data_IF_829149914759
#
_entry.id   IF_829149914759
#
_cell.length_a   1.000
_cell.length_b   1.000
_cell.length_c   1.000
_cell.angle_alpha   90.00
_cell.angle_beta   90.00
_cell.angle_gamma   90.00
#
_symmetry.space_group_name_H-M   'P 1'
#
loop_
_entity.id
_entity.type
_entity.pdbx_description
1 polymer ?
#
# COMPACT_ATOMS: atom_id res chain seq x y z
N UNK A 1 -37.65 8.26 17.34
CA UNK A 1 -36.58 7.21 17.22
C UNK A 1 -35.56 7.15 15.94
N UNK A 2 -34.66 8.03 16.85
CA UNK A 2 -33.16 8.44 16.19
C UNK A 2 -32.46 6.88 15.83
N UNK A 3 -32.32 5.90 15.14
CA UNK A 3 -31.60 4.89 14.47
C UNK A 3 -29.83 5.69 14.69
N UNK A 4 -29.22 5.46 15.47
CA UNK A 4 -28.12 5.45 15.83
C UNK A 4 -27.34 4.49 15.21
N UNK A 5 -26.84 4.54 14.06
CA UNK A 5 -25.75 3.93 12.73
C UNK A 5 -24.56 3.95 13.83
N UNK A 6 -24.26 2.84 14.92
CA UNK A 6 -22.79 3.07 15.51
C UNK A 6 -21.91 2.59 14.02
N UNK A 7 -21.27 4.05 13.31
CA UNK A 7 -20.55 4.13 12.27
C UNK A 7 -18.83 3.78 13.53
N UNK A 8 -19.00 2.58 12.96
CA UNK A 8 -17.67 1.80 14.00
C UNK A 8 -16.08 2.85 13.13
N UNK A 9 -14.65 2.89 14.08
CA UNK A 9 -13.66 3.58 13.41
C UNK A 9 -13.48 4.04 11.88
N UNK A 10 -13.86 4.89 11.54
CA UNK A 10 -14.03 5.37 10.35
C UNK A 10 -12.42 4.58 9.66
N UNK A 11 -12.19 4.25 8.26
CA UNK A 11 -10.76 3.89 7.61
C UNK A 11 -9.51 4.60 7.97
N UNK A 12 -8.56 4.02 8.58
CA UNK A 12 -7.41 4.91 8.73
C UNK A 12 -6.82 4.38 7.57
N UNK A 13 -6.32 5.46 6.50
CA UNK A 13 -5.45 5.59 5.43
C UNK A 13 -4.24 6.36 5.50
N UNK A 14 -3.03 5.90 4.81
CA UNK A 14 -1.98 6.77 4.82
C UNK A 14 -1.81 6.32 3.03
N UNK A 15 -1.63 7.50 2.46
CA UNK A 15 -1.16 6.76 0.92
C UNK A 15 -0.22 7.72 0.42
N UNK A 16 1.24 6.83 0.41
CA UNK A 16 2.42 7.85 -0.11
C UNK A 16 2.43 7.83 -1.23
N UNK A 17 2.46 8.82 -1.79
CA UNK A 17 3.05 8.86 -3.92
C UNK A 17 4.27 8.52 -4.09
N UNK A 18 5.68 8.29 -3.08
CA UNK A 18 7.02 7.47 -3.55
C UNK A 18 7.54 6.26 -1.94
N UNK A 19 8.49 5.78 -2.07
CA UNK A 19 8.70 4.81 -1.34
C UNK A 19 10.43 5.72 -1.10
N UNK A 20 10.86 6.20 -1.74
CA UNK A 20 12.06 6.66 -1.91
C UNK A 20 12.57 8.09 -2.34
N UNK A 21 13.19 9.27 -1.91
CA UNK A 21 13.61 10.48 -2.26
C UNK A 21 15.12 10.39 -2.99
N UNK A 22 15.26 11.41 -3.86
CA UNK A 22 16.89 10.77 -4.74
C UNK A 22 17.60 10.92 -3.27
N UNK A 23 18.86 10.06 -3.07
CA UNK A 23 19.81 10.43 -2.63
C UNK A 23 19.33 9.66 -0.58
N UNK A 24 18.34 9.42 -0.67
CA UNK A 24 17.49 9.27 0.69
C UNK A 24 17.41 7.98 1.36
N UNK A 25 18.08 7.50 2.57
CA UNK A 25 17.25 5.97 3.19
C UNK A 25 15.96 5.82 2.71
N UNK A 26 15.61 4.42 2.43
CA UNK A 26 14.31 3.98 1.95
C UNK A 26 13.02 4.13 3.37
N UNK A 27 12.14 5.14 3.05
CA UNK A 27 11.03 5.98 3.87
C UNK A 27 11.54 7.12 4.63
N UNK A 28 13.03 7.65 4.57
CA UNK A 28 13.32 8.58 5.65
C UNK A 28 12.47 9.83 5.71
N UNK A 29 12.10 10.44 4.28
CA UNK A 29 11.13 11.41 4.33
C UNK A 29 9.90 11.48 4.91
N UNK A 30 9.43 10.16 5.02
CA UNK A 30 8.32 9.34 5.32
C UNK A 30 8.31 9.27 6.73
N UNK A 31 9.20 8.73 7.05
CA UNK A 31 9.08 8.62 8.56
C UNK A 31 8.36 9.03 9.66
N UNK A 32 8.46 10.48 9.73
CA UNK A 32 7.86 11.47 10.85
C UNK A 32 6.19 10.69 10.57
N UNK A 33 5.33 11.25 9.49
CA UNK A 33 4.35 10.72 9.12
C UNK A 33 4.16 9.31 9.50
N UNK A 34 4.69 8.55 8.89
CA UNK A 34 4.27 6.85 9.49
C UNK A 34 4.42 6.42 11.37
N UNK A 35 5.25 7.07 11.41
CA UNK A 35 5.35 6.77 13.11
C UNK A 35 4.37 7.76 13.51
N UNK A 36 3.94 8.82 13.36
CA UNK A 36 2.53 9.31 13.80
C UNK A 36 1.06 8.75 14.20
N UNK A 37 1.11 8.33 12.32
CA UNK A 37 0.12 7.83 12.23
C UNK A 37 -0.08 6.58 12.41
N UNK A 38 0.87 5.47 12.60
CA UNK A 38 0.65 4.29 13.44
C UNK A 38 0.56 4.81 15.39
N UNK A 39 1.25 5.41 15.91
CA UNK A 39 1.33 5.94 17.46
C UNK A 39 0.08 6.51 17.45
N UNK A 40 -1.07 7.18 16.90
CA UNK A 40 -2.20 7.99 16.89
C UNK A 40 -2.98 6.63 16.70
N UNK A 41 -3.16 5.10 15.89
CA UNK A 41 -3.55 4.19 16.03
C UNK A 41 -3.15 3.25 17.20
N UNK A 42 -2.97 3.69 18.49
CA UNK A 42 -1.91 2.42 19.07
C UNK A 42 -1.34 1.07 18.65
N UNK A 43 -0.74 1.20 17.28
CA UNK A 43 0.31 0.36 16.65
C UNK A 43 1.35 0.21 16.90
N UNK A 44 2.15 -0.69 17.06
CA UNK A 44 3.63 -0.91 17.65
C UNK A 44 4.31 -1.99 16.55
N UNK A 45 3.18 -2.65 16.08
CA UNK A 45 3.55 -4.24 15.27
C UNK A 45 2.84 -4.14 13.73
N UNK A 46 3.30 -4.20 12.77
CA UNK A 46 2.28 -4.13 11.55
C UNK A 46 3.37 -5.01 10.40
N UNK A 47 1.92 -5.79 9.55
CA UNK A 47 2.17 -6.53 9.09
C UNK A 47 2.76 -5.85 7.52
N UNK A 48 3.51 -6.41 6.38
CA UNK A 48 4.28 -5.98 5.64
C UNK A 48 3.88 -7.34 4.49
N UNK A 49 3.41 -6.54 3.21
CA UNK A 49 3.29 -6.77 2.16
C UNK A 49 4.13 -6.41 0.89
N UNK A 50 4.92 -7.43 0.94
CA UNK A 50 6.17 -7.34 -0.34
C UNK A 50 6.06 -7.52 -1.85
N UNK A 51 4.67 -7.99 -2.17
CA UNK A 51 4.19 -8.34 -3.33
C UNK A 51 4.39 -7.47 -4.82
N UNK A 52 5.07 -6.60 -4.66
CA UNK A 52 5.27 -5.26 -5.65
C UNK A 52 6.89 -5.88 -6.23
N UNK A 53 7.85 -6.84 -5.14
CA UNK A 53 9.16 -7.05 -5.65
C UNK A 53 9.14 -8.63 -6.21
N UNK A 54 10.19 -9.24 -6.86
CA UNK A 54 10.75 -10.19 -6.65
C UNK A 54 11.31 -10.99 -5.43
N UNK A 55 12.10 -9.95 -5.32
CA UNK A 55 13.16 -10.37 -3.86
C UNK A 55 12.74 -10.04 -2.82
N UNK A 56 11.52 -10.67 -2.30
CA UNK A 56 10.92 -10.35 -1.06
C UNK A 56 11.36 -10.44 0.14
N UNK A 57 12.60 -11.17 0.36
CA UNK A 57 13.12 -11.18 1.73
C UNK A 57 14.09 -9.94 1.94
N UNK A 58 14.99 -9.82 0.83
CA UNK A 58 15.79 -8.72 0.53
C UNK A 58 15.01 -6.96 0.93
N UNK A 59 13.43 -7.19 0.32
CA UNK A 59 12.74 -6.17 0.62
C UNK A 59 11.65 -6.16 1.96
N UNK A 60 11.54 -7.12 2.52
CA UNK A 60 11.61 -7.34 3.91
C UNK A 60 12.53 -6.89 4.87
N UNK A 61 13.80 -7.23 4.87
CA UNK A 61 14.69 -6.67 5.25
C UNK A 61 15.05 -5.24 5.57
N UNK A 62 15.09 -4.69 4.08
CA UNK A 62 15.26 -3.07 4.41
C UNK A 62 14.00 -2.51 5.44
N UNK A 63 13.00 -2.64 4.82
CA UNK A 63 11.21 -2.48 5.19
C UNK A 63 11.78 -2.34 6.29
N UNK A 64 12.35 -3.77 7.63
CA UNK A 64 12.06 -3.97 8.63
C UNK A 64 13.18 -2.85 9.75
N UNK A 65 14.47 -2.85 8.86
CA UNK A 65 14.95 -1.95 9.54
C UNK A 65 14.75 -0.37 9.05
N UNK A 66 14.01 0.21 8.04
CA UNK A 66 13.35 1.60 8.57
C UNK A 66 11.93 1.44 9.42
N UNK A 67 11.02 0.53 9.61
CA UNK A 67 10.26 0.64 10.98
C UNK A 67 11.00 0.41 12.36
N UNK A 68 11.79 0.09 12.19
CA UNK A 68 12.62 -0.43 13.59
C UNK A 68 13.33 0.79 14.19
N UNK A 69 13.64 1.91 13.08
CA UNK A 69 13.93 3.02 13.63
C UNK A 69 13.00 4.35 13.56
N UNK A 70 11.48 3.26 13.12
CA UNK A 70 10.65 4.13 13.84
C UNK A 70 9.87 3.57 15.25
N UNK A 71 10.27 2.52 16.02
CA UNK A 71 10.08 2.03 17.05
C UNK A 71 8.80 1.12 16.63
N UNK A 72 8.32 0.35 15.29
CA UNK A 72 7.78 -0.38 14.90
C UNK A 72 8.22 -1.40 14.51
N UNK A 73 8.11 -2.63 15.03
CA UNK A 73 8.51 -3.89 14.53
C UNK A 73 7.17 -4.19 13.27
N UNK A 74 7.86 -4.76 12.12
CA UNK A 74 7.72 -5.31 11.19
C UNK A 74 7.80 -7.01 11.03
N UNK A 75 6.41 -7.63 10.82
CA UNK A 75 6.77 -8.86 10.32
C UNK A 75 5.87 -8.80 8.86
N UNK A 76 6.77 -10.00 8.01
CA UNK A 76 6.86 -9.62 6.54
C UNK A 76 5.57 -11.38 6.29
N UNK A 77 4.63 -10.91 5.43
CA UNK A 77 3.44 -11.80 5.35
C UNK A 77 4.05 -13.14 4.23
N UNK A 78 4.89 -12.95 3.44
CA UNK A 78 5.53 -14.01 2.48
C UNK A 78 6.66 -14.91 3.44
N UNK A 79 6.98 -14.95 4.58
CA UNK A 79 7.15 -15.47 5.75
C UNK A 79 6.58 -16.48 6.66
N UNK A 80 4.94 -16.31 6.07
CA UNK A 80 3.81 -16.91 7.18
C UNK A 80 3.30 -17.96 6.17
N UNK A 81 3.29 -19.51 7.17
CA UNK A 81 3.05 -20.94 6.04
C UNK A 81 1.21 -20.08 5.57
N UNK A 82 0.25 -19.70 6.48
CA UNK A 82 -0.91 -18.99 6.09
C UNK A 82 -1.05 -17.70 6.13
N UNK A 83 -1.50 -17.11 4.68
CA UNK A 83 -1.18 -15.53 4.66
C UNK A 83 -2.58 -14.67 5.33
N UNK A 84 -3.02 -15.64 5.09
CA UNK A 84 -4.92 -15.37 5.34
C UNK A 84 -4.92 -15.17 7.31
N UNK A 85 -4.33 -16.24 7.82
CA UNK A 85 -4.20 -15.85 8.86
C UNK A 85 -3.10 -14.22 9.29
N UNK A 86 -2.29 -14.75 8.78
CA UNK A 86 -1.26 -13.34 9.59
C UNK A 86 -2.08 -11.81 9.04
N UNK A 87 -2.87 -12.03 7.91
CA UNK A 87 -3.64 -10.84 7.24
C UNK A 87 -5.25 -10.45 8.04
N UNK A 88 -5.42 -11.73 9.07
CA UNK A 88 -6.39 -11.84 9.94
C UNK A 88 -5.81 -11.02 11.21
N UNK A 89 -4.48 -11.46 11.35
CA UNK A 89 -4.15 -10.78 12.81
C UNK A 89 -3.11 -9.64 12.80
N UNK A 90 -3.26 -9.25 11.49
CA UNK A 90 -2.44 -7.83 11.51
C UNK A 90 -3.32 -6.81 12.29
N UNK A 91 -2.43 -6.04 13.33
CA UNK A 91 -2.60 -4.68 13.87
C UNK A 91 -2.36 -3.85 13.06
N UNK A 92 -1.83 -3.28 11.87
CA UNK A 92 -1.99 -2.52 10.96
C UNK A 92 -0.90 -3.14 9.68
N UNK A 93 -1.07 -2.57 8.39
CA UNK A 93 -0.59 -2.95 6.87
C UNK A 93 0.41 -2.08 6.75
N UNK A 94 0.92 -2.24 6.22
CA UNK A 94 2.27 -1.81 5.43
C UNK A 94 2.17 -2.54 3.51
N UNK A 95 1.69 -1.66 2.81
CA UNK A 95 1.84 -2.63 1.60
C UNK A 95 3.19 -1.42 0.79
N UNK A 96 4.36 -2.27 0.13
CA UNK A 96 5.48 -1.48 -0.22
C UNK A 96 5.53 -1.42 -1.68
N UNK A 97 6.23 -0.57 -2.45
CA UNK A 97 6.35 0.06 -3.60
C UNK A 97 6.80 -1.34 -4.91
N UNK A 98 6.91 -0.93 -5.82
CA UNK A 98 7.50 -1.96 -6.60
C UNK A 98 6.46 -1.81 -8.03
N UNK A 99 6.51 -3.08 -8.42
CA UNK A 99 5.35 -2.89 -9.62
C UNK A 99 3.89 -3.30 -9.29
N UNK A 100 2.74 -2.21 -9.92
CA UNK A 100 1.67 -2.67 -9.47
C UNK A 100 1.00 -3.62 -9.75
N UNK A 101 1.00 -4.46 -11.07
CA UNK A 101 0.43 -5.40 -11.62
C UNK A 101 0.60 -6.87 -11.10
N UNK A 102 1.99 -6.84 -10.73
CA UNK A 102 2.97 -7.88 -10.23
C UNK A 102 2.25 -8.09 -8.72
N UNK A 103 2.18 -6.67 -7.54
CA UNK A 103 1.67 -6.83 -6.37
C UNK A 103 0.21 -6.99 -6.49
N UNK A 104 -0.63 -6.67 -7.69
CA UNK A 104 -2.14 -6.87 -7.86
C UNK A 104 -2.26 -8.38 -8.13
N UNK A 105 -1.84 -9.03 -9.12
CA UNK A 105 -1.34 -10.54 -9.21
C UNK A 105 -1.63 -11.25 -7.76
N UNK A 106 -0.19 -10.92 -7.13
CA UNK A 106 -0.14 -11.66 -5.74
C UNK A 106 -1.37 -11.69 -5.21
N UNK A 107 -1.62 -10.32 -4.79
CA UNK A 107 -2.76 -10.30 -3.57
C UNK A 107 -3.88 -10.82 -4.35
N UNK A 108 -4.32 -11.22 -5.58
CA UNK A 108 -5.07 -11.87 -6.13
C UNK A 108 -4.77 -13.86 -5.53
N UNK A 109 -3.46 -14.17 -5.89
CA UNK A 109 -3.08 -15.29 -5.80
C UNK A 109 -3.05 -15.74 -4.19
N UNK A 110 -2.59 -14.34 -3.48
CA UNK A 110 -2.86 -15.04 -1.69
C UNK A 110 -4.40 -14.93 -1.04
N UNK A 111 -5.56 -14.37 -2.24
CA UNK A 111 -6.97 -14.09 -1.86
C UNK A 111 -6.99 -13.66 -0.37
N UNK A 112 -6.32 -12.50 -0.16
CA UNK A 112 -6.26 -11.57 1.13
C UNK A 112 -6.76 -10.38 0.64
N UNK A 113 -7.38 -10.06 -0.11
CA UNK A 113 -7.49 -8.50 -0.68
C UNK A 113 -8.95 -8.37 0.21
N UNK A 114 -10.15 -9.18 0.37
CA UNK A 114 -11.56 -9.02 1.16
C UNK A 114 -10.76 -8.62 2.62
N UNK A 115 -10.18 -9.79 2.87
CA UNK A 115 -9.26 -9.86 4.44
C UNK A 115 -8.73 -8.36 4.60
N UNK A 116 -7.93 -7.66 3.46
CA UNK A 116 -7.34 -6.50 3.91
C UNK A 116 -8.59 -5.42 4.28
N UNK A 117 -9.41 -5.16 3.13
CA UNK A 117 -10.32 -4.16 3.23
C UNK A 117 -11.33 -4.31 4.20
N UNK A 118 -11.82 -5.24 4.61
CA UNK A 118 -12.67 -5.63 5.94
C UNK A 118 -11.91 -5.25 6.97
N UNK A 119 -10.90 -5.51 7.10
CA UNK A 119 -10.17 -5.35 8.65
C UNK A 119 -9.89 -3.75 8.50
N UNK A 120 -9.74 -3.40 7.27
CA UNK A 120 -9.07 -1.55 7.41
C UNK A 120 -10.38 -0.75 7.37
N UNK A 121 -11.56 -1.04 6.80
CA UNK A 121 -12.82 -0.61 6.68
C UNK A 121 -13.89 -0.70 8.11
N UNK A 122 -14.17 -1.90 8.63
CA UNK A 122 -14.87 -2.43 9.31
C UNK A 122 -14.12 -2.50 10.80
N UNK A 123 -13.14 -2.61 10.79
CA UNK A 123 -12.47 -2.65 11.94
C UNK A 123 -11.26 -1.99 12.36
N UNK A 124 -11.16 -0.90 11.76
CA UNK A 124 -10.34 0.10 11.63
C UNK A 124 -8.64 0.20 11.50
N UNK A 125 -8.11 -0.85 11.58
CA UNK A 125 -7.06 -1.51 11.21
C UNK A 125 -6.08 -0.53 10.78
N UNK A 126 -5.35 0.56 10.53
CA UNK A 126 -4.63 1.48 9.86
C UNK A 126 -4.12 0.51 9.08
N UNK A 127 -4.14 1.29 7.56
CA UNK A 127 -3.56 1.00 6.43
C UNK A 127 -2.15 2.10 5.77
N UNK A 128 -1.20 1.79 5.58
CA UNK A 128 -0.05 2.45 5.31
C UNK A 128 0.46 2.11 3.80
N UNK A 129 0.16 2.52 2.44
CA UNK A 129 0.29 2.11 0.91
C UNK A 129 1.64 3.32 0.76
N UNK A 130 2.27 2.51 0.05
CA UNK A 130 3.38 3.36 -0.88
C UNK A 130 3.81 3.20 -2.17
N UNK A 131 3.57 4.24 -3.10
CA UNK A 131 3.77 3.82 -4.49
C UNK A 131 2.95 2.87 -4.89
N UNK A 132 2.74 1.48 -5.88
CA UNK A 132 2.27 0.66 -6.17
C UNK A 132 1.07 0.10 -4.64
N UNK A 133 1.68 0.31 -3.40
CA UNK A 133 0.46 0.02 -2.69
C UNK A 133 -0.51 1.10 -2.83
N UNK A 134 -0.10 2.71 -2.73
CA UNK A 134 -1.69 3.61 -3.04
C UNK A 134 -2.57 3.08 -3.85
N UNK A 135 -1.62 2.82 -5.27
CA UNK A 135 -2.47 2.15 -6.24
C UNK A 135 -3.45 1.01 -6.44
N UNK A 136 -3.00 0.05 -5.05
CA UNK A 136 -4.18 -1.38 -5.15
C UNK A 136 -4.96 -0.64 -3.55
N UNK A 137 -4.80 0.78 -2.66
CA UNK A 137 -5.76 1.01 -2.11
C UNK A 137 -7.14 1.50 -2.78
N UNK A 138 -6.61 1.65 -3.70
CA UNK A 138 -8.07 2.56 -4.85
C UNK A 138 -8.99 1.44 -5.13
N UNK A 139 -10.13 2.02 -5.51
CA UNK A 139 -10.76 1.17 -6.56
C UNK A 139 -10.30 -0.11 -7.73
N UNK A 140 -9.16 0.74 -8.28
CA UNK A 140 -8.52 -0.28 -9.32
C UNK A 140 -7.11 0.50 -9.70
N UNK A 141 -6.07 -0.08 -10.30
CA UNK A 141 -5.13 -0.11 -10.52
C UNK A 141 -4.63 0.54 -11.93
N UNK A 142 -6.03 1.13 -12.45
CA UNK A 142 -6.03 2.03 -14.18
C UNK A 142 -5.15 3.22 -14.08
N UNK A 143 -4.84 3.65 -13.27
CA UNK A 143 -4.22 4.97 -12.88
C UNK A 143 -2.54 5.00 -12.73
N UNK A 144 -2.10 3.42 -12.68
CA UNK A 144 -0.87 2.91 -12.08
C UNK A 144 0.00 3.89 -13.76
N UNK A 145 1.57 4.05 -13.56
CA UNK A 145 2.44 4.61 -14.54
C UNK A 145 3.61 3.28 -14.45
N UNK A 146 3.19 2.14 -14.04
CA UNK A 146 3.59 1.07 -14.20
C UNK A 146 3.65 -0.25 -15.68
N UNK A 147 4.84 -0.43 -15.92
CA UNK A 147 4.87 -1.21 -17.40
C UNK A 147 3.97 -2.77 -17.15
N UNK A 148 2.49 -3.08 -17.55
CA UNK A 148 1.94 -4.67 -17.41
C UNK A 148 2.87 -5.77 -17.77
N UNK A 149 3.94 -5.53 -16.81
CA UNK A 149 4.70 -7.20 -17.09
C UNK A 149 4.07 -8.72 -16.88
N UNK A 150 3.23 -8.54 -15.97
CA UNK A 150 2.20 -9.85 -15.17
C UNK A 150 0.97 -9.27 -15.96
N UNK A 151 -0.16 -10.21 -15.94
CA UNK A 151 -1.43 -10.24 -16.22
C UNK A 151 -2.45 -10.38 -14.78
N UNK A 152 -3.12 -9.86 -14.07
CA UNK A 152 -3.58 -10.45 -12.64
C UNK A 152 -5.51 -10.29 -13.85
N UNK A 153 -5.78 -11.53 -12.45
CA UNK A 153 -7.32 -11.65 -13.03
C UNK A 153 -7.99 -10.69 -13.46
N UNK A 154 -7.93 -9.38 -12.68
CA UNK A 154 -8.99 -8.24 -12.90
C UNK A 154 -7.97 -6.68 -12.33
N UNK A 155 -8.09 -5.68 -12.70
CA UNK A 155 -7.91 -4.74 -12.66
C UNK A 155 -8.40 -3.65 -11.38
N UNK A 156 -9.57 -4.66 -10.76
CA UNK A 156 -10.17 -4.21 -9.34
C UNK A 156 -9.20 -4.19 -8.66
N UNK A 157 -8.90 -3.52 -7.02
CA UNK A 157 -8.29 -3.83 -6.22
C UNK A 157 -8.73 -3.48 -5.39
N UNK A 158 -8.29 -3.24 -4.11
CA UNK A 158 -8.60 -3.31 -2.76
C UNK A 158 -9.83 -2.81 -2.21
N UNK A 159 -9.74 -1.02 -2.96
CA UNK A 159 -10.86 -0.26 -2.63
C UNK A 159 -11.02 0.54 -1.45
N UNK A 160 -9.97 0.29 -0.92
CA UNK A 160 -10.10 1.38 0.34
C UNK A 160 -10.58 3.11 0.57
N UNK A 161 -10.47 3.57 -0.70
CA UNK A 161 -11.38 4.61 -0.88
C UNK A 161 -11.58 4.49 -2.38
N UNK A 162 -12.65 5.46 -2.65
CA UNK A 162 -13.66 5.18 -3.64
C UNK A 162 -12.82 6.20 -4.91
N UNK A 163 -12.10 6.76 -5.01
CA UNK A 163 -11.02 7.25 -5.98
C UNK A 163 -10.03 6.36 -6.62
N UNK A 164 -9.90 6.37 -8.03
CA UNK A 164 -8.07 6.13 -8.18
C UNK A 164 -7.20 7.28 -8.48
N UNK A 165 -6.12 6.86 -7.32
CA UNK A 165 -4.31 8.17 -7.70
C UNK A 165 -3.57 8.04 -9.07
N UNK A 166 -3.16 8.66 -9.05
CA UNK A 166 -1.80 8.62 -10.42
C UNK A 166 -0.48 8.99 -9.15
N UNK A 167 0.52 7.84 -8.77
CA UNK A 167 1.05 8.33 -8.00
C UNK A 167 2.70 8.52 -8.84
N UNK A 168 3.30 9.31 -8.56
CA UNK A 168 4.36 10.31 -9.28
C UNK A 168 3.67 11.19 -10.23
N UNK A 169 3.19 11.68 -10.52
CA UNK A 169 2.26 12.55 -11.18
C UNK A 169 3.50 13.57 -11.14
N UNK A 170 4.13 14.28 -12.67
CA UNK A 170 5.09 15.12 -12.84
C UNK A 170 4.25 15.73 -13.79
N UNK A 171 4.07 17.34 -13.68
CA UNK A 171 3.32 17.92 -14.65
C UNK A 171 4.23 17.92 -16.11
N UNK A 172 2.84 17.88 -17.14
CA UNK A 172 3.96 17.69 -18.14
C UNK A 172 5.06 19.12 -18.69
N UNK A 173 6.12 19.09 -18.77
CA UNK A 173 7.29 20.12 -19.15
C UNK A 173 6.77 20.14 -20.46
N UNK A 174 5.87 21.47 -20.35
CA UNK A 174 5.51 21.99 -21.79
C UNK A 174 6.27 22.56 -22.92
N UNK A 175 7.52 22.57 -22.47
CA UNK A 175 8.96 22.46 -23.38
C UNK A 175 9.36 22.07 -23.87
N UNK A 176 9.65 20.60 -23.45
CA UNK A 176 9.79 19.33 -23.92
C UNK A 176 9.38 18.90 -25.23
N UNK A 177 10.07 18.41 -25.68
CA UNK A 177 9.75 18.05 -27.42
C UNK A 177 9.63 16.56 -27.32
N UNK A 178 8.60 16.17 -26.50
CA UNK A 178 8.31 14.71 -26.69
C UNK A 178 7.13 14.58 -27.33
N UNK A 179 7.54 13.58 -28.55
CA UNK A 179 6.38 12.89 -29.85
C UNK A 179 5.69 12.35 -29.34
N UNK A 180 4.97 12.56 -28.14
CA UNK A 180 3.98 11.58 -27.57
C UNK A 180 2.51 12.21 -28.05
N UNK A 181 1.23 11.05 -28.79
CA UNK A 181 0.17 11.92 -30.04
C UNK A 181 -0.53 12.46 -28.31
N UNK A 182 -1.01 13.82 -28.65
CA UNK A 182 -2.09 14.35 -27.69
C UNK A 182 -3.53 13.47 -28.02
N UNK A 183 -3.86 12.93 -26.89
CA UNK A 183 -5.49 12.99 -27.54
C UNK A 183 -6.11 14.24 -27.81
N UNK A 184 -6.78 14.69 -28.85
CA UNK A 184 -7.46 15.66 -28.74
C UNK A 184 -8.92 15.20 -28.44
#
# INVERSE_FOLDING_TARGET
MGIERDMGPGAKVLLLSNSTMHGENYLAYAEPHIKDFFKKCNVDRVLFIPYALNDMDGYAEVAKKAFLRMGIELDSIHTFSDPHWAAEKATGFFVGGGNTFLLLKRLYEADIMDIIRRRVLQNGIPYVGSSAGTNVATVSINTTNDMPIVQPPSFQAIGLVHFNINPHYVDPDLSSKHMGVRAS
#
